data_IF_090761386767
#
_entry.id   IF_090761386767
#
_cell.length_a   1.000
_cell.length_b   1.000
_cell.length_c   1.000
_cell.angle_alpha   90.00
_cell.angle_beta   90.00
_cell.angle_gamma   90.00
#
_symmetry.space_group_name_H-M   'P 1'
#
loop_
_entity.id
_entity.type
_entity.pdbx_description
1 polymer ?
#
# COMPACT_ATOMS: atom_id res chain seq x y z
N UNK A 1 34.85 0.86 11.50
CA UNK A 1 34.13 1.10 10.39
C UNK A 1 32.98 2.25 10.50
N UNK A 2 32.97 2.84 9.17
CA UNK A 2 31.73 3.63 9.68
C UNK A 2 32.62 4.80 9.58
N UNK A 3 33.36 5.45 9.68
CA UNK A 3 34.60 6.56 9.90
C UNK A 3 34.72 7.63 8.73
N UNK A 4 34.08 8.52 8.35
CA UNK A 4 34.88 9.16 6.69
C UNK A 4 36.09 10.04 6.98
N UNK A 5 36.98 9.85 6.03
CA UNK A 5 38.04 10.09 5.82
C UNK A 5 37.86 11.89 5.29
N UNK A 6 38.50 12.90 5.54
CA UNK A 6 38.11 13.98 5.78
C UNK A 6 39.65 14.67 5.00
N UNK A 7 40.81 13.79 4.66
CA UNK A 7 42.37 14.13 4.23
C UNK A 7 41.92 13.11 2.63
N UNK A 8 42.59 13.44 1.30
CA UNK A 8 43.71 12.84 0.22
C UNK A 8 45.03 12.05 0.67
N UNK A 9 45.06 11.29 0.06
CA UNK A 9 46.54 11.14 -0.15
C UNK A 9 47.35 12.19 -0.40
N UNK A 10 48.51 12.20 -0.27
CA UNK A 10 49.50 13.13 -0.35
C UNK A 10 49.04 14.66 0.27
N UNK A 11 48.45 15.05 0.89
CA UNK A 11 47.53 16.04 1.27
C UNK A 11 48.68 16.29 2.88
N UNK A 12 49.01 17.52 2.37
CA UNK A 12 49.72 17.76 3.66
C UNK A 12 49.30 18.34 5.39
N UNK A 13 49.26 18.01 6.28
CA UNK A 13 48.41 18.33 7.16
C UNK A 13 49.03 19.09 8.12
N UNK A 14 48.66 20.10 8.76
CA UNK A 14 49.21 20.52 9.71
C UNK A 14 48.63 20.18 11.35
N UNK A 15 49.35 20.03 12.36
CA UNK A 15 48.92 19.73 13.24
C UNK A 15 47.62 20.17 13.84
N UNK A 16 46.86 19.37 14.65
CA UNK A 16 45.10 20.00 14.62
C UNK A 16 43.87 19.56 13.63
N UNK A 17 44.63 19.32 12.47
CA UNK A 17 43.87 18.91 11.58
C UNK A 17 42.54 17.68 11.36
N UNK A 18 41.84 17.76 11.25
CA UNK A 18 40.71 16.48 11.36
C UNK A 18 41.08 15.70 10.63
N UNK A 19 41.39 14.16 10.69
CA UNK A 19 42.03 13.77 9.68
C UNK A 19 40.71 12.36 9.42
N UNK A 20 40.13 12.01 10.17
CA UNK A 20 38.69 11.60 10.13
C UNK A 20 37.81 11.94 11.17
N UNK A 21 36.17 11.63 10.84
CA UNK A 21 34.77 11.56 11.18
C UNK A 21 34.20 10.57 11.62
N UNK A 22 34.01 10.37 12.83
CA UNK A 22 33.30 9.37 13.40
C UNK A 22 32.02 9.93 13.84
N UNK A 23 30.90 9.57 12.73
CA UNK A 23 29.41 10.17 13.23
C UNK A 23 29.39 9.20 14.94
N UNK A 24 29.29 10.24 16.01
CA UNK A 24 28.45 9.52 17.18
C UNK A 24 27.15 9.16 16.64
N UNK A 25 27.19 8.16 16.61
CA UNK A 25 25.46 7.23 16.41
C UNK A 25 25.10 7.60 18.50
N UNK A 26 24.27 8.67 18.35
CA UNK A 26 23.89 8.95 19.58
C UNK A 26 22.90 8.11 19.70
N UNK A 27 23.28 6.87 20.70
CA UNK A 27 22.11 6.26 20.70
C UNK A 27 20.69 7.29 21.66
N UNK A 28 20.71 7.88 21.48
CA UNK A 28 18.97 8.61 21.74
C UNK A 28 17.75 7.33 20.74
N UNK A 29 17.48 6.32 22.09
CA UNK A 29 16.50 5.75 21.51
C UNK A 29 15.62 6.18 20.64
N UNK A 30 15.73 5.81 19.49
CA UNK A 30 14.61 5.67 18.35
C UNK A 30 14.22 5.23 18.90
N UNK A 31 13.07 6.53 18.82
CA UNK A 31 11.33 6.67 19.46
C UNK A 31 10.87 5.46 18.79
N UNK A 32 10.64 4.28 20.59
CA UNK A 32 10.62 2.99 20.26
C UNK A 32 9.19 2.74 20.34
N UNK A 33 8.41 3.08 18.96
CA UNK A 33 7.72 2.47 18.48
C UNK A 33 8.24 0.75 17.77
N UNK A 34 9.28 0.02 18.60
CA UNK A 34 9.79 -1.19 18.35
C UNK A 34 8.70 -2.10 18.05
N UNK A 35 9.00 -3.35 17.65
CA UNK A 35 8.82 -4.64 17.28
C UNK A 35 7.47 -4.34 16.06
N UNK A 36 6.46 -4.85 16.26
CA UNK A 36 5.07 -5.08 15.52
C UNK A 36 4.65 -3.86 14.91
N UNK A 37 4.42 -2.46 16.06
CA UNK A 37 3.61 -1.59 15.78
C UNK A 37 4.39 -0.90 14.63
N UNK A 38 5.73 -0.88 14.68
CA UNK A 38 6.61 -0.61 13.48
C UNK A 38 6.33 -0.80 11.80
N UNK A 39 5.67 -1.60 12.16
CA UNK A 39 5.69 -2.76 11.07
C UNK A 39 4.39 -2.44 10.14
N UNK A 40 3.70 -2.16 11.11
CA UNK A 40 2.03 -1.51 11.04
C UNK A 40 2.33 0.28 10.24
N UNK A 41 3.48 0.72 10.49
CA UNK A 41 3.29 1.83 10.71
C UNK A 41 3.95 2.23 9.15
N UNK A 42 5.23 0.97 8.31
CA UNK A 42 5.37 1.37 7.38
C UNK A 42 4.64 0.55 6.29
N UNK A 43 3.46 -0.53 6.64
CA UNK A 43 2.96 -0.51 5.75
C UNK A 43 1.69 0.15 5.25
N UNK A 44 1.32 1.22 6.17
CA UNK A 44 0.55 1.94 6.40
C UNK A 44 1.29 3.44 5.58
N UNK A 45 2.41 3.21 5.22
CA UNK A 45 3.20 4.34 4.64
C UNK A 45 2.82 5.72 5.52
N UNK A 46 3.00 5.71 6.85
CA UNK A 46 3.04 6.82 7.72
C UNK A 46 4.29 7.80 7.69
N UNK A 47 3.75 8.53 7.78
CA UNK A 47 4.98 9.80 8.08
C UNK A 47 5.74 9.55 9.52
N UNK A 48 6.97 9.50 9.56
CA UNK A 48 7.65 9.11 10.94
C UNK A 48 7.42 10.32 11.69
N UNK A 49 7.34 10.46 12.88
CA UNK A 49 7.08 11.72 13.53
C UNK A 49 8.50 12.89 13.83
N UNK A 50 9.33 12.38 13.63
CA UNK A 50 10.98 13.17 13.49
C UNK A 50 11.36 12.41 12.07
N UNK A 51 10.45 12.89 10.88
CA UNK A 51 11.14 12.61 9.59
C UNK A 51 12.81 13.15 9.18
N UNK A 52 13.97 12.59 8.71
CA UNK A 52 14.72 13.19 8.59
C UNK A 52 14.90 14.47 7.12
N UNK A 53 15.35 14.98 7.20
CA UNK A 53 15.20 15.51 5.91
C UNK A 53 16.54 14.75 4.76
N UNK A 54 16.18 14.55 3.46
CA UNK A 54 16.81 14.26 2.36
C UNK A 54 17.30 15.21 1.79
N UNK A 55 18.85 15.02 0.57
CA UNK A 55 19.11 15.80 -0.26
C UNK A 55 17.94 15.31 -1.69
N UNK A 56 17.65 16.49 -2.43
CA UNK A 56 16.82 16.57 -3.58
C UNK A 56 17.60 16.16 -4.61
N UNK A 57 19.16 16.60 -4.66
CA UNK A 57 20.42 17.23 -5.83
C UNK A 57 21.16 16.20 -5.27
N UNK A 58 21.88 16.24 -6.18
CA UNK A 58 23.92 16.04 -5.82
C UNK A 58 24.16 17.71 -5.89
N UNK A 59 25.12 17.82 -4.87
CA UNK A 59 25.73 18.86 -4.71
C UNK A 59 26.71 19.00 -3.55
N UNK A 60 27.08 20.42 -3.29
CA UNK A 60 28.08 20.81 -2.23
C UNK A 60 26.76 21.39 -1.19
N UNK A 61 27.04 20.79 0.18
CA UNK A 61 25.87 21.91 1.12
C UNK A 61 27.31 22.86 1.57
N UNK A 62 26.39 24.33 1.39
CA UNK A 62 26.27 25.23 2.08
C UNK A 62 25.17 26.00 3.16
N UNK A 63 25.41 26.91 4.29
CA UNK A 63 24.54 27.50 4.98
C UNK A 63 24.41 28.93 4.57
N UNK A 64 23.31 29.16 4.53
CA UNK A 64 22.76 30.56 3.97
C UNK A 64 21.59 31.06 4.87
N UNK A 65 22.01 30.85 6.21
CA UNK A 65 21.90 31.71 7.68
C UNK A 65 20.58 30.25 8.14
N UNK A 66 19.57 31.58 8.56
CA UNK A 66 18.38 31.66 9.76
C UNK A 66 17.32 32.26 8.76
N UNK A 67 16.04 31.46 8.12
CA UNK A 67 14.93 32.20 8.05
C UNK A 67 13.92 31.32 8.75
N UNK A 68 13.13 32.45 9.58
CA UNK A 68 12.42 32.26 10.38
C UNK A 68 12.39 31.55 11.36
N UNK A 69 13.65 31.53 11.97
CA UNK A 69 14.10 30.28 12.84
C UNK A 69 14.24 29.06 12.84
N UNK A 70 14.53 28.75 11.36
CA UNK A 70 14.72 27.33 10.64
C UNK A 70 16.05 27.80 9.61
N UNK A 71 17.16 27.22 9.93
CA UNK A 71 18.48 26.80 9.47
C UNK A 71 17.91 26.29 7.52
N UNK A 72 18.48 27.81 7.41
CA UNK A 72 18.14 27.53 5.71
C UNK A 72 19.64 26.56 5.36
N UNK A 73 19.90 25.52 4.35
CA UNK A 73 21.00 24.72 4.08
C UNK A 73 20.45 24.83 2.59
N UNK A 74 21.43 25.07 1.89
CA UNK A 74 21.63 25.51 0.27
C UNK A 74 22.57 24.16 -0.18
N UNK A 75 21.77 22.99 -0.95
CA UNK A 75 22.38 21.60 -1.68
C UNK A 75 22.89 22.71 -3.49
N UNK A 76 24.18 23.02 -3.78
CA UNK A 76 24.40 23.45 -4.71
C UNK A 76 24.86 22.12 -5.89
N UNK A 77 24.52 21.72 -6.73
CA UNK A 77 25.46 21.64 -8.21
C UNK A 77 26.31 22.13 -8.86
N UNK A 78 27.13 21.33 -8.77
CA UNK A 78 28.24 22.15 -8.98
C UNK A 78 28.61 21.87 -10.85
N UNK A 79 27.60 20.80 -11.13
CA UNK A 79 27.70 20.90 -13.33
C UNK A 79 26.62 21.87 -13.31
N UNK A 80 25.23 21.52 -12.47
CA UNK A 80 24.22 22.37 -13.41
C UNK A 80 24.00 23.68 -12.66
N UNK A 81 24.42 24.36 -11.46
CA UNK A 81 24.60 25.42 -10.81
C UNK A 81 22.86 25.36 -10.39
N UNK A 82 22.10 24.69 -10.17
CA UNK A 82 20.87 23.79 -9.45
C UNK A 82 20.91 24.23 -8.35
N UNK A 83 20.01 25.13 -7.31
CA UNK A 83 20.58 25.40 -6.14
C UNK A 83 19.02 24.58 -5.18
N UNK A 84 18.85 23.98 -4.24
CA UNK A 84 17.64 23.56 -3.68
C UNK A 84 17.95 24.05 -2.21
N UNK A 85 16.58 24.22 -1.42
CA UNK A 85 17.10 25.20 -0.50
C UNK A 85 16.17 23.86 0.89
N UNK A 86 16.72 23.50 1.70
CA UNK A 86 16.29 23.08 2.76
C UNK A 86 16.27 23.90 3.99
N UNK A 87 14.97 23.56 4.72
CA UNK A 87 14.72 24.55 5.66
C UNK A 87 14.26 23.61 6.79
N UNK A 88 15.62 23.37 7.67
CA UNK A 88 15.91 22.48 8.64
C UNK A 88 15.25 23.16 9.94
N UNK A 89 14.46 22.57 10.94
CA UNK A 89 13.69 23.06 11.63
C UNK A 89 14.70 23.51 12.79
N UNK A 90 14.50 24.78 14.20
CA UNK A 90 15.61 24.44 15.34
C UNK A 90 15.35 23.47 16.24
N UNK A 91 16.17 22.72 16.24
CA UNK A 91 16.68 20.88 16.98
C UNK A 91 16.73 20.10 16.89
N UNK A 92 17.15 19.96 15.15
CA UNK A 92 17.24 18.98 14.52
C UNK A 92 18.91 19.05 14.31
N UNK A 93 19.82 17.75 14.45
CA UNK A 93 20.68 17.70 14.28
C UNK A 93 21.35 17.49 12.92
N UNK A 94 22.21 18.42 12.02
CA UNK A 94 23.03 18.20 10.76
C UNK A 94 23.99 16.58 11.29
N UNK A 95 23.69 15.90 9.88
CA UNK A 95 24.29 15.18 9.77
C UNK A 95 25.42 15.39 9.14
N UNK A 96 25.39 16.46 8.06
CA UNK A 96 26.49 16.70 7.44
C UNK A 96 26.89 17.87 7.69
N UNK A 97 28.18 18.53 6.97
CA UNK A 97 29.02 19.74 7.55
C UNK A 97 29.24 20.56 6.31
N UNK A 98 29.41 22.22 6.24
CA UNK A 98 29.30 22.93 5.37
C UNK A 98 30.73 22.51 4.23
N UNK A 99 30.36 22.17 3.14
CA UNK A 99 31.43 21.78 2.08
C UNK A 99 31.65 20.12 1.90
N UNK A 100 30.71 19.29 2.63
CA UNK A 100 30.37 18.13 2.48
C UNK A 100 29.64 17.75 0.98
N UNK A 101 30.30 17.40 0.32
CA UNK A 101 29.42 16.78 -0.90
C UNK A 101 28.38 15.68 -0.91
N UNK A 102 27.36 15.86 -0.97
CA UNK A 102 26.12 14.69 -0.32
C UNK A 102 26.12 14.57 -2.16
N UNK A 103 25.20 12.87 -1.96
CA UNK A 103 24.19 12.46 -2.64
C UNK A 103 22.73 12.33 -3.00
N UNK A 104 22.01 12.67 -3.77
CA UNK A 104 20.56 12.69 -3.66
C UNK A 104 20.14 11.37 -3.43
N UNK A 105 19.16 11.70 -2.18
CA UNK A 105 18.73 10.79 -1.16
C UNK A 105 19.38 10.64 0.14
N UNK A 106 20.24 11.58 0.28
CA UNK A 106 21.59 11.18 1.46
C UNK A 106 20.83 11.91 2.38
N UNK A 107 20.39 11.71 4.00
CA UNK A 107 20.17 11.95 4.72
C UNK A 107 20.53 13.45 4.91
N UNK A 108 20.50 14.86 5.09
CA UNK A 108 20.85 16.15 6.16
C UNK A 108 20.85 16.44 7.21
N UNK A 109 19.74 15.48 7.96
CA UNK A 109 19.45 15.67 9.01
C UNK A 109 18.79 14.26 10.05
N UNK A 110 19.75 13.90 10.92
CA UNK A 110 18.60 12.50 11.79
C UNK A 110 17.56 12.82 11.82
N UNK A 111 17.34 11.66 11.83
CA UNK A 111 15.91 11.36 11.88
C UNK A 111 15.41 9.28 10.85
N UNK A 112 14.18 9.16 10.47
CA UNK A 112 13.49 8.15 9.64
C UNK A 112 13.88 8.76 8.48
N UNK A 113 13.84 7.98 7.34
CA UNK A 113 13.29 8.38 6.30
C UNK A 113 11.68 8.13 5.77
N UNK A 114 11.35 9.18 5.37
CA UNK A 114 9.94 9.32 4.98
C UNK A 114 9.88 8.73 3.41
N UNK A 115 8.86 7.28 3.82
CA UNK A 115 8.72 6.74 2.30
C UNK A 115 8.40 7.28 0.76
N UNK A 116 7.53 8.55 1.41
CA UNK A 116 7.28 9.24 0.39
C UNK A 116 7.97 10.32 -0.30
N UNK A 117 9.13 11.22 0.27
CA UNK A 117 10.14 11.19 0.08
C UNK A 117 10.95 11.08 -0.88
N UNK A 118 11.16 9.24 -0.22
CA UNK A 118 12.03 8.62 -0.73
C UNK A 118 11.74 7.98 -1.92
N UNK A 119 10.29 8.17 -2.57
CA UNK A 119 9.46 8.01 -3.81
C UNK A 119 10.00 8.88 -4.66
N UNK A 120 9.64 9.79 -4.30
CA UNK A 120 9.67 11.53 -5.02
C UNK A 120 11.33 11.15 -5.41
N UNK A 121 12.42 11.45 -4.86
CA UNK A 121 13.79 11.41 -4.60
C UNK A 121 14.09 10.44 -5.41
N UNK A 122 14.18 9.22 -5.11
CA UNK A 122 14.87 8.38 -5.33
C UNK A 122 13.97 7.43 -5.97
N UNK A 123 12.86 7.58 -6.33
CA UNK A 123 11.38 6.50 -7.33
C UNK A 123 11.57 5.69 -6.66
N UNK A 124 10.75 4.54 -7.53
CA UNK A 124 9.92 3.26 -6.82
C UNK A 124 10.88 2.15 -6.57
N UNK A 125 11.86 1.81 -7.01
CA UNK A 125 12.56 0.94 -6.75
C UNK A 125 13.38 0.74 -5.84
N UNK A 126 13.88 1.89 -5.11
CA UNK A 126 14.77 2.67 -3.89
C UNK A 126 13.80 2.66 -2.85
N UNK A 127 12.57 2.79 -2.92
CA UNK A 127 11.16 2.52 -2.05
C UNK A 127 11.26 1.47 -1.31
N UNK A 128 11.16 0.32 -2.49
CA UNK A 128 10.92 -1.29 -2.41
C UNK A 128 12.01 -1.73 -1.85
N UNK A 129 13.11 -1.43 -1.89
CA UNK A 129 14.35 -2.09 -1.27
C UNK A 129 14.52 -1.03 0.59
N UNK A 130 14.12 -0.45 0.48
CA UNK A 130 14.00 0.42 2.29
C UNK A 130 12.71 0.14 2.86
N UNK A 131 12.00 0.20 2.47
CA UNK A 131 10.63 -0.70 3.18
C UNK A 131 10.85 -2.25 3.23
N UNK A 132 11.69 -2.43 2.81
CA UNK A 132 11.94 -4.37 2.70
C UNK A 132 12.94 -4.40 3.83
N UNK A 133 13.99 -3.75 3.61
CA UNK A 133 15.18 -3.50 4.51
C UNK A 133 14.61 -3.04 5.94
N UNK A 134 13.73 -2.20 5.70
CA UNK A 134 13.59 -1.60 7.45
C UNK A 134 12.40 -2.83 8.09
N UNK A 135 11.63 -3.45 7.14
CA UNK A 135 10.72 -4.36 7.55
C UNK A 135 11.06 -5.49 8.37
N UNK A 136 12.34 -6.05 6.96
CA UNK A 136 13.07 -7.46 7.72
C UNK A 136 14.19 -7.04 8.79
N UNK A 137 14.37 -5.72 9.08
CA UNK A 137 15.48 -5.35 10.69
C UNK A 137 14.58 -5.75 11.68
N UNK A 138 13.19 -5.32 11.59
CA UNK A 138 12.25 -5.68 12.77
C UNK A 138 11.86 -6.83 13.07
N UNK A 139 11.64 -7.57 12.19
CA UNK A 139 11.46 -8.86 12.35
C UNK A 139 12.75 -9.69 12.63
N UNK A 140 14.25 -9.31 12.22
CA UNK A 140 15.06 -10.40 12.77
C UNK A 140 15.60 -9.61 14.36
N UNK A 141 15.42 -8.55 14.78
CA UNK A 141 15.38 -8.16 16.00
C UNK A 141 14.28 -9.07 16.49
N UNK A 142 13.15 -9.63 16.36
CA UNK A 142 12.55 -10.26 17.09
C UNK A 142 12.63 -11.69 16.65
N UNK A 143 13.75 -12.53 16.00
CA UNK A 143 14.34 -13.52 15.72
C UNK A 143 13.23 -14.79 14.78
N UNK A 144 12.64 -13.70 14.12
CA UNK A 144 11.62 -14.04 12.84
C UNK A 144 12.66 -13.75 11.50
N UNK A 145 12.76 -15.59 10.74
CA UNK A 145 13.35 -15.39 9.27
C UNK A 145 11.71 -15.56 8.77
N UNK A 146 11.72 -14.15 7.77
CA UNK A 146 10.73 -13.97 6.29
C UNK A 146 11.34 -14.22 5.56
N UNK A 147 10.84 -14.69 4.67
CA UNK A 147 11.20 -14.66 3.04
C UNK A 147 10.90 -13.00 2.83
N UNK A 148 12.25 -12.56 1.32
CA UNK A 148 11.43 -10.64 1.25
C UNK A 148 10.11 -10.79 0.31
N UNK A 149 10.12 -12.42 -0.37
CA UNK A 149 8.79 -12.55 -1.62
C UNK A 149 7.28 -12.03 -0.54
N UNK A 150 7.54 -12.21 0.16
CA UNK A 150 6.33 -11.79 1.09
C UNK A 150 5.84 -10.70 1.49
N UNK A 151 6.94 -9.87 1.99
CA UNK A 151 6.78 -8.37 1.90
C UNK A 151 6.91 -7.84 0.36
N UNK A 152 7.60 -8.08 -0.59
CA UNK A 152 7.74 -7.72 -1.88
C UNK A 152 6.02 -7.78 -2.28
N UNK A 153 5.32 -8.59 -2.37
CA UNK A 153 4.11 -8.87 -2.89
C UNK A 153 3.06 -7.89 -2.32
N UNK A 154 3.65 -7.21 -1.08
CA UNK A 154 2.53 -6.54 -0.56
C UNK A 154 2.80 -5.01 -0.99
N UNK A 155 4.22 -4.80 -0.62
CA UNK A 155 4.58 -3.69 -1.52
C UNK A 155 4.44 -3.02 -2.93
N UNK A 156 4.26 -4.10 -3.90
CA UNK A 156 3.99 -4.12 -4.84
C UNK A 156 2.53 -3.38 -4.75
N UNK A 157 1.60 -3.93 -4.07
CA UNK A 157 0.41 -3.32 -4.16
C UNK A 157 0.02 -2.23 -3.89
N UNK A 158 1.24 -1.64 -2.96
CA UNK A 158 1.06 -0.18 -2.07
C UNK A 158 1.76 0.81 -3.87
N UNK A 159 2.94 0.60 -4.24
CA UNK A 159 2.99 0.81 -5.36
C UNK A 159 2.25 0.87 -6.53
N UNK A 160 0.66 0.26 -6.61
CA UNK A 160 0.39 -0.07 -8.21
C UNK A 160 -0.38 1.14 -8.86
N UNK A 161 -0.78 2.19 -7.96
CA UNK A 161 -1.46 3.50 -8.73
C UNK A 161 -0.43 4.26 -9.27
N UNK A 162 -1.11 5.43 -9.95
CA UNK A 162 -0.31 5.96 -11.21
C UNK A 162 -1.38 7.69 -10.75
N UNK A 163 -0.78 8.70 -10.17
CA UNK A 163 -1.60 9.87 -9.89
C UNK A 163 -1.36 10.69 -11.72
N UNK A 164 -2.39 10.79 -12.16
CA UNK A 164 -1.93 11.71 -13.42
C UNK A 164 -2.00 12.86 -13.24
N UNK A 165 -0.74 13.57 -13.65
CA UNK A 165 -0.07 14.80 -13.59
C UNK A 165 -0.11 15.47 -14.88
N UNK A 166 -0.38 15.29 -16.07
CA UNK A 166 -0.80 15.53 -17.36
C UNK A 166 -2.10 14.93 -18.01
N UNK A 167 -3.12 14.69 -18.22
CA UNK A 167 -3.81 13.79 -19.75
C UNK A 167 -3.50 13.69 -20.39
N UNK A 168 -3.07 14.88 -21.76
CA UNK A 168 -2.63 14.67 -23.09
C UNK A 168 -4.00 14.47 -23.60
N UNK A 169 -3.74 13.31 -24.78
CA UNK A 169 -5.11 12.89 -25.31
C UNK A 169 -5.74 11.70 -24.32
N UNK A 170 -5.42 11.54 -23.78
CA UNK A 170 -6.52 10.17 -23.03
C UNK A 170 -7.34 10.49 -22.52
N UNK A 171 -8.42 9.52 -22.09
CA UNK A 171 -10.18 9.89 -21.04
C UNK A 171 -9.68 10.17 -19.68
N UNK A 172 -8.28 10.46 -19.53
CA UNK A 172 -7.54 10.05 -17.83
C UNK A 172 -8.26 11.92 -17.47
N UNK A 173 -8.79 12.23 -15.97
CA UNK A 173 -8.60 13.53 -15.31
C UNK A 173 -7.58 13.40 -14.72
N UNK A 174 -7.12 14.77 -14.71
CA UNK A 174 -5.93 15.64 -13.91
C UNK A 174 -5.98 15.28 -12.25
N UNK A 175 -5.05 14.88 -11.85
CA UNK A 175 -5.08 14.12 -10.78
C UNK A 175 -5.44 12.83 -10.07
N UNK A 176 -6.26 12.32 -11.13
CA UNK A 176 -7.09 10.70 -11.04
C UNK A 176 -6.09 10.04 -10.69
N UNK A 177 -6.45 8.90 -9.57
CA UNK A 177 -5.43 7.83 -9.24
C UNK A 177 -5.76 6.94 -10.34
N UNK A 178 -5.09 5.92 -11.28
CA UNK A 178 -5.28 4.94 -12.15
C UNK A 178 -4.34 4.01 -11.40
N UNK A 179 -4.60 2.59 -12.10
CA UNK A 179 -4.38 1.56 -11.98
C UNK A 179 -2.58 1.97 -12.92
N UNK A 180 -1.62 1.29 -12.41
CA UNK A 180 -0.32 1.53 -13.37
C UNK A 180 -0.36 0.63 -14.69
N UNK A 181 -0.97 -0.48 -14.80
CA UNK A 181 -1.33 -1.54 -16.27
C UNK A 181 -2.61 -0.48 -17.05
N UNK A 182 -3.45 -0.28 -16.09
CA UNK A 182 -4.18 0.22 -17.27
C UNK A 182 -3.77 2.15 -17.66
N UNK A 183 -2.79 2.56 -16.97
CA UNK A 183 -2.46 3.51 -17.46
C UNK A 183 -1.18 3.31 -18.81
N UNK A 184 -0.81 2.26 -18.43
CA UNK A 184 0.22 2.18 -19.26
C UNK A 184 -0.34 1.59 -20.89
N UNK A 185 -1.40 0.63 -21.03
CA UNK A 185 -2.19 -0.35 -21.79
C UNK A 185 -2.76 1.20 -22.73
N UNK A 186 -3.61 2.28 -21.88
CA UNK A 186 -3.91 3.66 -22.58
C UNK A 186 -2.95 4.32 -23.56
N UNK A 187 -1.33 4.38 -22.99
CA UNK A 187 -0.56 5.53 -23.28
C UNK A 187 0.08 4.59 -24.50
N UNK A 188 0.01 3.31 -24.43
CA UNK A 188 0.31 2.38 -25.83
C UNK A 188 -0.71 2.43 -26.92
N UNK A 189 -1.65 2.43 -26.67
CA UNK A 189 -3.14 2.94 -27.48
C UNK A 189 -3.21 4.19 -28.17
N UNK A 190 -2.55 5.13 -27.74
CA UNK A 190 -2.84 6.79 -27.70
C UNK A 190 -1.32 6.79 -28.78
N UNK A 191 0.02 5.87 -28.15
CA UNK A 191 1.27 6.51 -29.05
C UNK A 191 0.67 5.48 -30.66
N UNK A 192 -0.04 4.04 -30.61
CA UNK A 192 0.11 3.95 -31.73
C UNK A 192 -1.35 4.73 -32.47
N UNK A 193 -2.41 5.79 -32.12
CA UNK A 193 -2.61 6.21 -33.41
C UNK A 193 -2.22 7.44 -32.92
N UNK A 194 -0.78 7.86 -32.55
CA UNK A 194 -0.14 9.01 -32.99
C UNK A 194 -0.84 10.30 -32.15
N UNK A 195 -1.44 10.23 -31.51
CA UNK A 195 -1.93 11.10 -30.02
C UNK A 195 -0.51 11.45 -28.75
N UNK A 196 -0.83 12.36 -28.65
CA UNK A 196 0.13 12.83 -26.77
C UNK A 196 -0.17 11.62 -25.94
N UNK A 197 0.49 11.03 -24.94
CA UNK A 197 0.39 9.96 -24.09
C UNK A 197 -0.07 10.51 -22.82
N UNK A 198 -0.60 10.51 -21.58
CA UNK A 198 -0.73 11.07 -20.58
C UNK A 198 0.22 10.88 -19.66
N UNK A 199 0.89 11.33 -18.80
CA UNK A 199 2.06 12.08 -18.29
C UNK A 199 1.49 11.50 -16.33
N UNK A 200 2.19 10.44 -15.85
CA UNK A 200 1.76 10.40 -14.65
C UNK A 200 2.81 9.86 -13.12
N UNK A 201 2.86 10.75 -12.49
CA UNK A 201 4.03 10.27 -11.13
C UNK A 201 2.97 9.23 -10.37
N UNK A 202 4.01 7.92 -9.96
CA UNK A 202 4.09 6.88 -9.16
C UNK A 202 3.66 7.26 -7.62
N UNK A 203 2.59 6.53 -6.73
CA UNK A 203 2.28 7.05 -5.53
C UNK A 203 2.49 5.46 -4.50
N UNK A 204 2.62 6.29 -3.45
CA UNK A 204 2.70 5.06 -2.42
C UNK A 204 1.32 5.46 -1.83
N UNK A 205 0.50 3.89 -1.44
CA UNK A 205 -0.75 3.81 -1.11
C UNK A 205 0.02 3.29 0.76
N UNK A 206 -0.92 3.24 1.88
CA UNK A 206 -0.72 2.61 2.57
C UNK A 206 -1.89 1.39 2.82
N UNK A 207 -1.66 0.20 3.01
CA UNK A 207 -2.18 -1.31 2.47
C UNK A 207 -4.06 -0.52 2.98
N UNK A 208 -4.33 0.16 3.88
CA UNK A 208 -5.69 -0.14 3.95
C UNK A 208 -6.17 0.96 3.27
N UNK A 209 -5.71 1.88 2.40
CA UNK A 209 -6.12 3.10 1.60
C UNK A 209 -5.67 2.43 -0.09
N UNK A 210 -5.14 1.25 -0.25
CA UNK A 210 -4.85 0.25 -1.35
C UNK A 210 -6.09 -0.31 -1.78
N UNK A 211 -6.32 -1.21 -0.24
CA UNK A 211 -7.53 -1.95 0.04
C UNK A 211 -8.80 -1.63 -0.16
N UNK A 212 -9.20 0.07 -0.37
CA UNK A 212 -10.25 0.82 -0.21
C UNK A 212 -10.28 1.34 -1.83
N UNK A 213 -8.77 1.57 -2.64
CA UNK A 213 -9.14 2.28 -3.79
C UNK A 213 -8.88 0.95 -4.70
N UNK A 214 -9.44 -0.06 -5.12
CA UNK A 214 -9.36 -1.47 -5.77
C UNK A 214 -10.46 -1.22 -7.04
N UNK A 215 -10.07 -1.72 -7.93
CA UNK A 215 -10.89 -1.55 -8.81
C UNK A 215 -12.30 -2.30 -8.66
N UNK A 216 -12.37 -3.24 -7.70
CA UNK A 216 -13.92 -3.70 -7.63
C UNK A 216 -14.55 -3.25 -6.10
N UNK A 217 -15.22 -2.25 -6.38
CA UNK A 217 -16.32 -2.23 -5.10
C UNK A 217 -17.09 -2.86 -4.47
N UNK A 218 -17.07 -3.98 -4.54
CA UNK A 218 -17.44 -5.24 -3.57
C UNK A 218 -16.31 -5.55 -2.65
N UNK A 219 -15.22 -5.51 -3.13
CA UNK A 219 -14.37 -5.92 -2.90
C UNK A 219 -13.89 -5.03 -1.49
N UNK A 220 -13.60 -3.54 -1.46
CA UNK A 220 -13.93 -2.33 -1.03
C UNK A 220 -14.75 -2.63 -0.05
N UNK A 221 -15.55 -2.61 -0.41
CA UNK A 221 -17.04 -2.37 0.38
C UNK A 221 -17.44 -3.72 1.73
N UNK A 222 -16.89 -5.10 1.47
CA UNK A 222 -16.44 -5.86 2.46
C UNK A 222 -14.92 -5.62 3.32
N UNK A 223 -14.48 -4.64 2.93
CA UNK A 223 -13.37 -4.33 3.89
C UNK A 223 -13.84 -3.37 5.06
N UNK A 224 -14.20 -2.37 4.83
CA UNK A 224 -14.32 -1.08 5.53
C UNK A 224 -15.35 0.19 4.60
N UNK A 225 -15.70 0.73 5.70
CA UNK A 225 -16.45 1.92 4.78
C UNK A 225 -17.47 1.54 3.91
N UNK A 226 -18.20 0.16 4.23
CA UNK A 226 -19.50 0.07 3.54
C UNK A 226 -20.11 0.62 2.97
N UNK A 227 -20.81 1.30 3.95
CA UNK A 227 -21.92 2.57 2.76
C UNK A 227 -21.15 3.34 2.40
N UNK A 228 -20.18 4.12 2.76
CA UNK A 228 -19.91 5.01 1.30
C UNK A 228 -19.52 4.86 0.18
N UNK A 229 -18.58 3.65 0.46
CA UNK A 229 -17.89 3.02 -1.25
C UNK A 229 -19.31 2.35 -1.43
N UNK A 230 -20.39 2.21 -1.20
CA UNK A 230 -21.53 1.24 -2.12
C UNK A 230 -22.11 2.49 -2.10
N UNK A 231 -22.30 3.47 -1.42
CA UNK A 231 -22.81 5.18 -1.99
C UNK A 231 -22.38 5.87 -3.32
N UNK A 232 -21.01 5.77 -3.23
CA UNK A 232 -19.93 6.38 -4.71
C UNK A 232 -19.79 5.47 -5.56
N UNK A 233 -20.14 4.00 -5.39
CA UNK A 233 -20.17 3.19 -6.45
C UNK A 233 -21.62 3.05 -6.95
N UNK A 234 -22.62 3.57 -6.37
CA UNK A 234 -24.25 3.64 -7.29
C UNK A 234 -23.89 5.29 -7.51
N UNK A 235 -23.06 6.08 -7.00
CA UNK A 235 -23.87 7.61 -8.02
C UNK A 235 -22.59 7.81 -9.30
N UNK A 236 -21.56 6.56 -9.07
CA UNK A 236 -20.93 6.78 -10.55
C UNK A 236 -21.07 5.96 -11.16
N UNK A 237 -22.00 4.83 -11.03
CA UNK A 237 -22.50 3.74 -11.85
C UNK A 237 -21.16 2.71 -12.18
N UNK A 238 -20.84 2.31 -11.15
CA UNK A 238 -19.83 1.28 -11.31
C UNK A 238 -20.24 0.38 -11.68
N UNK A 239 -19.35 -0.18 -12.44
CA UNK A 239 -19.64 -1.74 -12.64
C UNK A 239 -18.18 -2.83 -12.48
N UNK A 240 -18.70 -3.81 -11.66
CA UNK A 240 -17.57 -4.78 -11.16
C UNK A 240 -17.18 -5.80 -11.90
N UNK A 241 -16.36 -6.06 -12.87
CA UNK A 241 -16.21 -6.95 -13.68
C UNK A 241 -15.56 -8.59 -13.24
N UNK A 242 -16.04 -8.72 -11.64
CA UNK A 242 -15.84 -9.74 -10.74
C UNK A 242 -14.56 -10.73 -11.01
N UNK A 243 -13.46 -9.95 -11.50
CA UNK A 243 -11.84 -10.40 -11.82
C UNK A 243 -10.98 -11.48 -10.49
N UNK A 244 -11.64 -10.71 -9.50
CA UNK A 244 -10.68 -11.23 -7.61
C UNK A 244 -11.77 -12.36 -7.21
N UNK A 245 -10.82 -12.88 -6.23
CA UNK A 245 -11.89 -13.78 -5.36
C UNK A 245 -12.86 -13.25 -4.30
N UNK A 246 -12.83 -12.36 -3.76
CA UNK A 246 -13.55 -11.66 -2.61
C UNK A 246 -15.18 -11.54 -3.46
N UNK A 247 -15.20 -10.88 -4.30
CA UNK A 247 -16.23 -10.68 -5.12
C UNK A 247 -17.19 -11.82 -5.27
N UNK A 248 -16.36 -13.27 -6.16
CA UNK A 248 -16.92 -14.14 -6.77
C UNK A 248 -17.46 -15.11 -5.48
N UNK A 249 -16.62 -14.66 -4.48
CA UNK A 249 -17.08 -15.54 -3.39
C UNK A 249 -18.43 -15.55 -2.73
N UNK A 250 -18.54 -13.46 -2.52
CA UNK A 250 -19.33 -12.90 -1.93
C UNK A 250 -20.58 -12.81 -2.80
N UNK A 251 -20.84 -13.29 -4.15
CA UNK A 251 -22.15 -13.56 -5.26
C UNK A 251 -22.14 -14.82 -5.28
N UNK A 252 -21.52 -15.84 -4.50
CA UNK A 252 -21.61 -17.19 -4.68
C UNK A 252 -20.74 -18.05 -6.00
N UNK A 253 -20.23 -16.92 -6.60
CA UNK A 253 -19.99 -17.75 -7.75
C UNK A 253 -18.34 -18.60 -7.90
N UNK A 254 -17.92 -19.12 -8.76
CA UNK A 254 -16.35 -20.01 -8.51
C UNK A 254 -15.70 -19.44 -8.19
N UNK A 255 -14.39 -19.23 -7.63
CA UNK A 255 -13.40 -18.50 -7.48
C UNK A 255 -12.48 -18.25 -9.15
N UNK A 256 -11.73 -17.29 -9.80
CA UNK A 256 -11.30 -17.52 -10.46
C UNK A 256 -9.96 -18.49 -10.57
N UNK A 257 -10.06 -19.73 -9.96
CA UNK A 257 -8.70 -20.63 -9.81
C UNK A 257 -9.14 -21.73 -10.00
N UNK A 258 -7.93 -22.35 -9.65
CA UNK A 258 -8.12 -24.31 -9.87
C UNK A 258 -9.13 -24.59 -11.19
N UNK A 259 -10.17 -25.22 -10.82
CA UNK A 259 -11.01 -25.37 -11.26
C UNK A 259 -12.19 -24.33 -11.48
N UNK A 260 -12.31 -23.58 -11.35
CA UNK A 260 -12.77 -22.13 -11.67
C UNK A 260 -12.46 -21.50 -13.13
N UNK A 261 -10.65 -21.67 -13.43
CA UNK A 261 -10.55 -21.26 -14.45
C UNK A 261 -11.61 -21.18 -15.84
N UNK A 262 -11.09 -20.30 -16.36
CA UNK A 262 -11.78 -20.39 -17.47
C UNK A 262 -11.88 -21.63 -18.93
N UNK A 263 -9.89 -21.83 -19.01
CA UNK A 263 -9.39 -23.03 -19.36
C UNK A 263 -9.91 -24.24 -19.03
N UNK A 264 -10.35 -24.71 -17.57
CA UNK A 264 -11.32 -25.56 -17.50
C UNK A 264 -12.89 -25.50 -17.85
N UNK A 265 -13.32 -24.69 -17.48
CA UNK A 265 -14.70 -24.03 -17.77
C UNK A 265 -15.23 -24.81 -19.38
N UNK A 266 -14.06 -23.92 -20.18
CA UNK A 266 -14.08 -24.37 -21.52
C UNK A 266 -13.58 -25.45 -22.13
N UNK A 267 -13.28 -26.94 -21.09
CA UNK A 267 -12.77 -28.16 -21.77
C UNK A 267 -14.03 -28.93 -22.19
N UNK A 268 -13.76 -29.19 -23.28
CA UNK A 268 -14.98 -30.05 -23.32
C UNK A 268 -14.17 -31.63 -24.01
N UNK A 269 -14.86 -32.79 -23.54
CA UNK A 269 -13.76 -33.84 -23.67
C UNK A 269 -14.82 -34.62 -24.60
N UNK A 270 -14.32 -34.72 -25.42
CA UNK A 270 -14.34 -35.37 -26.62
C UNK A 270 -14.59 -37.05 -26.63
N UNK A 271 -15.05 -38.07 -26.55
CA UNK A 271 -14.50 -39.88 -26.01
C UNK A 271 -14.37 -39.50 -27.69
N UNK A 272 -13.13 -40.40 -27.74
CA UNK A 272 -13.00 -40.67 -29.47
C UNK A 272 -13.43 -42.09 -29.99
N UNK A 273 -14.19 -42.22 -30.09
CA UNK A 273 -14.84 -42.82 -30.94
C UNK A 273 -16.74 -43.68 -30.27
N UNK A 274 -16.99 -42.90 -29.64
CA UNK A 274 -18.05 -42.41 -29.22
C UNK A 274 -19.00 -42.00 -29.85
N UNK A 275 -20.00 -42.21 -30.84
CA UNK A 275 -21.30 -41.86 -31.40
C UNK A 275 -21.99 -40.95 -30.36
N UNK A 276 -22.32 -39.52 -30.77
CA UNK A 276 -22.76 -39.16 -29.33
C UNK A 276 -24.35 -39.46 -29.45
N UNK A 277 -24.56 -40.62 -28.14
CA UNK A 277 -25.63 -41.15 -27.54
C UNK A 277 -26.74 -39.89 -27.40
N UNK A 278 -27.35 -39.85 -28.36
CA UNK A 278 -28.87 -38.79 -28.06
C UNK A 278 -29.76 -39.30 -27.09
N UNK A 279 -29.63 -39.07 -25.61
CA UNK A 279 -30.75 -39.11 -24.79
C UNK A 279 -31.82 -39.12 -24.88
N UNK A 280 -32.69 -39.81 -25.18
CA UNK A 280 -34.13 -39.43 -25.17
C UNK A 280 -34.31 -38.62 -23.72
N UNK A 281 -35.52 -38.05 -23.92
CA UNK A 281 -35.86 -36.78 -22.98
C UNK A 281 -36.12 -37.89 -21.88
N UNK A 282 -36.63 -39.49 -21.87
CA UNK A 282 -37.38 -40.54 -21.40
C UNK A 282 -35.82 -41.53 -20.54
N UNK A 283 -35.30 -41.34 -21.01
CA UNK A 283 -33.49 -41.47 -20.65
C UNK A 283 -33.35 -40.99 -19.85
N UNK A 284 -33.23 -39.53 -20.23
CA UNK A 284 -32.63 -39.01 -19.20
C UNK A 284 -33.10 -38.73 -18.07
N UNK A 285 -34.80 -38.82 -18.09
CA UNK A 285 -35.37 -39.11 -16.61
C UNK A 285 -35.57 -40.03 -15.51
N UNK A 286 -34.78 -41.21 -16.34
CA UNK A 286 -34.43 -42.88 -16.22
C UNK A 286 -33.34 -42.93 -15.27
N UNK A 287 -32.50 -42.06 -15.61
CA UNK A 287 -30.78 -41.95 -15.26
C UNK A 287 -30.81 -40.87 -14.12
N UNK A 288 -31.49 -40.16 -13.73
CA UNK A 288 -32.20 -38.72 -12.61
C UNK A 288 -32.74 -40.12 -11.53
N UNK A 289 -33.79 -41.01 -11.96
CA UNK A 289 -34.90 -41.68 -11.09
C UNK A 289 -33.55 -42.79 -9.97
N UNK A 290 -32.31 -43.05 -11.41
CA UNK A 290 -31.61 -44.08 -10.65
C UNK A 290 -30.58 -43.43 -9.70
N UNK A 291 -30.29 -42.08 -9.15
CA UNK A 291 -29.46 -41.24 -8.67
C UNK A 291 -30.39 -41.04 -7.14
N UNK A 292 -30.24 -42.11 -6.30
CA UNK A 292 -30.88 -41.55 -5.05
C UNK A 292 -29.60 -40.32 -4.11
N UNK A 293 -30.38 -39.38 -4.50
CA UNK A 293 -29.56 -38.43 -3.74
C UNK A 293 -30.33 -38.83 -2.28
N UNK A 294 -29.08 -38.95 -1.14
CA UNK A 294 -29.55 -39.58 -0.31
C UNK A 294 -30.27 -38.11 0.67
N UNK A 295 -31.81 -38.29 0.77
CA UNK A 295 -32.42 -37.03 1.61
C UNK A 295 -31.41 -36.35 2.36
N UNK A 296 -32.03 -35.07 2.62
CA UNK A 296 -30.79 -34.62 3.96
C UNK A 296 -31.41 -35.26 5.29
N UNK A 297 -30.32 -36.03 5.87
CA UNK A 297 -30.66 -36.23 7.19
C UNK A 297 -31.45 -34.93 7.95
N UNK A 298 -32.51 -35.18 8.45
CA UNK A 298 -33.67 -34.38 9.63
C UNK A 298 -32.90 -33.74 10.34
N UNK A 299 -32.52 -32.34 10.26
CA UNK A 299 -31.65 -31.26 11.26
C UNK A 299 -32.73 -32.03 12.77
N UNK A 300 -31.54 -32.80 13.33
CA UNK A 300 -32.36 -32.74 14.49
C UNK A 300 -33.35 -31.23 15.74
N UNK A 301 -34.06 -31.49 16.23
CA UNK A 301 -35.19 -30.48 16.60
C UNK A 301 -34.24 -30.25 17.35
N UNK A 302 -34.33 -28.41 17.73
CA UNK A 302 -33.26 -28.17 18.92
C UNK A 302 -33.86 -28.69 20.22
N UNK A 303 -33.42 -29.13 20.93
CA UNK A 303 -33.69 -29.66 22.40
C UNK A 303 -34.17 -28.41 23.36
N UNK A 304 -35.32 -28.61 24.06
CA UNK A 304 -35.58 -27.79 24.86
C UNK A 304 -34.85 -26.99 25.78
N UNK A 305 -33.65 -27.05 26.10
CA UNK A 305 -32.14 -26.03 26.31
C UNK A 305 -31.99 -25.16 25.60
N UNK A 306 -31.96 -25.66 24.61
CA UNK A 306 -31.19 -24.75 23.12
C UNK A 306 -32.45 -23.82 22.61
N UNK A 307 -33.74 -24.34 22.82
CA UNK A 307 -35.32 -23.14 22.49
C UNK A 307 -35.08 -22.34 23.72
N UNK A 308 -34.65 -22.36 24.76
CA UNK A 308 -34.97 -21.94 26.06
C UNK A 308 -33.49 -20.88 25.80
N UNK A 309 -32.26 -21.37 25.79
CA UNK A 309 -31.46 -20.43 25.34
C UNK A 309 -30.95 -19.74 24.49
N UNK A 310 -31.79 -19.51 22.91
CA UNK A 310 -32.01 -19.11 22.24
C UNK A 310 -33.36 -17.86 22.80
N UNK A 311 -34.28 -18.13 23.57
CA UNK A 311 -35.35 -16.79 23.82
C UNK A 311 -34.76 -15.96 24.87
N UNK A 312 -33.48 -16.42 25.82
CA UNK A 312 -32.83 -16.12 26.72
C UNK A 312 -32.01 -14.77 26.07
N UNK A 313 -31.27 -15.34 24.96
CA UNK A 313 -30.87 -14.22 23.91
C UNK A 313 -31.27 -13.46 22.90
N UNK A 314 -32.54 -13.93 22.88
CA UNK A 314 -33.32 -12.38 22.07
C UNK A 314 -33.53 -11.67 23.44
N UNK A 315 -34.08 -11.97 24.25
CA UNK A 315 -34.64 -11.06 25.21
C UNK A 315 -33.52 -10.14 26.00
N UNK A 316 -32.27 -10.50 25.80
CA UNK A 316 -30.98 -10.00 26.59
C UNK A 316 -30.69 -8.41 25.28
N UNK A 317 -30.65 -9.12 23.68
CA UNK A 317 -30.85 -7.89 22.66
C UNK A 317 -31.93 -6.86 22.38
N UNK A 318 -33.14 -7.68 23.14
CA UNK A 318 -34.05 -6.36 23.20
C UNK A 318 -34.18 -5.06 23.97
N UNK A 319 -33.44 -5.75 25.37
CA UNK A 319 -33.00 -4.69 26.69
C UNK A 319 -31.82 -3.54 26.26
N UNK A 320 -30.96 -4.04 25.30
CA UNK A 320 -29.96 -3.29 25.36
C UNK A 320 -30.49 -2.27 23.98
N UNK A 321 -31.49 -2.02 23.80
CA UNK A 321 -31.77 -1.14 22.05
C UNK A 321 -33.06 -0.21 22.61
N UNK A 322 -33.05 0.04 24.10
CA UNK A 322 -34.25 1.21 24.25
C UNK A 322 -32.95 2.10 24.98
N UNK A 323 -33.72 3.45 24.79
CA UNK A 323 -33.01 4.47 23.92
C UNK A 323 -32.35 5.75 25.08
N UNK A 324 -31.13 5.93 23.98
CA UNK A 324 -30.44 7.49 24.47
C UNK A 324 -31.62 8.61 23.93
N UNK A 325 -32.61 8.83 24.16
CA UNK A 325 -33.09 9.85 24.10
C UNK A 325 -33.74 11.13 25.07
N UNK A 326 -33.37 10.90 25.76
CA UNK A 326 -34.26 11.74 26.96
C UNK A 326 -32.80 12.09 27.86
N UNK A 327 -31.45 12.86 27.41
CA UNK A 327 -31.08 13.32 27.91
C UNK A 327 -29.85 14.48 27.38
N UNK A 328 -31.38 15.72 26.72
CA UNK A 328 -30.76 17.01 25.90
C UNK A 328 -31.66 17.68 25.72
N UNK A 329 -33.04 17.95 26.54
CA UNK A 329 -33.94 18.76 26.94
C UNK A 329 -33.89 19.52 28.23
N UNK A 330 -32.67 19.39 29.07
CA UNK A 330 -32.73 20.50 30.05
C UNK A 330 -30.99 21.06 30.65
N UNK A 331 -30.66 21.87 29.37
CA UNK A 331 -29.65 22.58 29.52
C UNK A 331 -29.87 23.65 28.36
N UNK A 332 -31.06 24.23 28.25
CA UNK A 332 -31.39 25.66 28.02
C UNK A 332 -31.96 26.59 28.72
N UNK A 333 -31.70 26.91 29.74
CA UNK A 333 -32.66 27.92 30.39
C UNK A 333 -31.54 29.09 31.22
#
# INVERSE_FOLDING_TARGET
>A
TGAQLSVNEDDEIAPGTMLAKTPRQASKTQDITGGLPRVAELFEARRPKEAAEMAKIDGIVSLDGTVRGKKKLLVTDPETDQEEAHLIPHGKHLTVQVGDLVHRGQHLTEGGADPHEVLDILGPSAVQDYLIAEIQKVYRLQGVSINDKHIEVIISQMLKKVRITDPGDSDFFWGEQVDRFMFMSANDHIEDAGGMPAEGEPVLLGITKASLETESFISAASFQETTRVLTDASTLGKVDNLKGFKENVIMGHLIPAGTGLPVYRNLRIDTLGAEPVQLTPEEAAKLVEGVAIPAPEPTPEPTPEEQAAAEAAAETTEAAEAPAEAAESEEAS
#
